data_IF_080135133381
#
_entry.id   IF_080135133381
#
_cell.length_a   1.000
_cell.length_b   1.000
_cell.length_c   1.000
_cell.angle_alpha   90.00
_cell.angle_beta   90.00
_cell.angle_gamma   90.00
#
_symmetry.space_group_name_H-M   'P 1'
#
loop_
_entity.id
_entity.type
_entity.pdbx_description
1 polymer ?
#
# COMPACT_ATOMS: atom_id res chain seq x y z
N UNK A 1 -1.48 -27.41 -10.71
CA UNK A 1 -2.78 -26.93 -10.97
C UNK A 1 -3.25 -25.71 -9.96
N UNK A 2 -3.23 -24.46 -10.10
CA UNK A 2 -3.26 -23.39 -9.15
C UNK A 2 -4.11 -23.37 -9.41
N UNK A 3 -4.73 -23.16 -7.56
CA UNK A 3 -6.23 -22.87 -7.44
C UNK A 3 -6.95 -21.45 -8.05
N UNK A 4 -7.48 -21.35 -8.82
CA UNK A 4 -7.98 -20.55 -9.42
C UNK A 4 -8.09 -18.32 -8.83
N UNK A 5 -7.12 -17.82 -9.55
CA UNK A 5 -7.16 -16.61 -8.69
C UNK A 5 -8.35 -16.04 -9.08
N UNK A 6 -8.56 -15.28 -7.60
CA UNK A 6 -10.14 -14.38 -7.87
C UNK A 6 -9.46 -13.35 -8.58
N UNK A 7 -10.35 -13.43 -9.56
CA UNK A 7 -10.04 -12.29 -10.47
C UNK A 7 -10.84 -10.54 -10.12
N UNK A 8 -11.78 -10.68 -9.51
CA UNK A 8 -12.34 -9.01 -8.77
C UNK A 8 -10.70 -8.73 -7.27
N UNK A 9 -10.22 -9.47 -7.06
CA UNK A 9 -9.04 -9.30 -5.86
C UNK A 9 -7.62 -8.97 -6.24
N UNK A 10 -7.45 -9.72 -7.96
CA UNK A 10 -6.26 -9.17 -8.84
C UNK A 10 -7.23 -7.95 -9.62
N UNK A 11 -7.86 -7.58 -9.71
CA UNK A 11 -8.63 -5.94 -10.37
C UNK A 11 -8.25 -5.10 -9.26
N UNK A 12 -9.25 -5.66 -8.26
CA UNK A 12 -8.62 -4.73 -6.96
C UNK A 12 -7.34 -4.05 -6.60
N UNK A 13 -6.56 -4.99 -7.41
CA UNK A 13 -4.82 -4.76 -7.03
C UNK A 13 -4.20 -4.33 -8.00
N UNK A 14 -4.78 -4.67 -9.21
CA UNK A 14 -4.33 -3.42 -10.06
C UNK A 14 -4.97 -1.85 -10.07
N UNK A 15 -6.04 -1.44 -9.29
CA UNK A 15 -6.33 -0.07 -8.99
C UNK A 15 -6.20 0.44 -8.10
N UNK A 16 -6.00 -0.70 -7.22
CA UNK A 16 -4.95 -0.11 -5.74
C UNK A 16 -3.64 0.26 -6.30
N UNK A 17 -2.78 -0.40 -6.77
CA UNK A 17 -1.40 -0.31 -7.11
C UNK A 17 -1.49 1.19 -8.62
N UNK A 18 -2.16 1.28 -9.17
CA UNK A 18 -2.49 2.41 -10.36
C UNK A 18 -2.60 3.68 -9.03
N UNK A 19 -3.41 3.49 -8.64
CA UNK A 19 -3.49 4.81 -7.52
C UNK A 19 -2.40 4.93 -6.86
N UNK A 20 -1.22 3.79 -6.63
CA UNK A 20 -0.16 4.33 -5.70
C UNK A 20 0.65 5.22 -6.75
N UNK A 21 0.92 4.46 -8.34
CA UNK A 21 1.09 5.39 -9.44
C UNK A 21 1.03 7.05 -8.76
N UNK A 22 -0.25 7.05 -9.91
CA UNK A 22 -0.82 8.02 -9.82
C UNK A 22 -0.29 9.32 -8.25
N UNK A 23 -1.09 8.84 -7.38
CA UNK A 23 -0.34 8.95 -6.16
C UNK A 23 1.01 9.87 -5.96
N UNK A 24 2.10 9.21 -6.49
CA UNK A 24 3.39 9.38 -6.01
C UNK A 24 3.54 10.52 -7.11
N UNK A 25 2.83 10.07 -8.72
CA UNK A 25 3.41 11.39 -9.65
C UNK A 25 2.68 12.57 -9.04
N UNK A 26 1.76 12.74 -8.76
CA UNK A 26 1.34 14.13 -8.12
C UNK A 26 1.91 14.53 -7.44
N UNK A 27 2.31 13.46 -6.42
CA UNK A 27 3.31 13.80 -5.04
C UNK A 27 2.65 14.04 -3.90
N UNK A 28 2.79 13.56 -2.28
CA UNK A 28 2.15 13.56 -1.61
C UNK A 28 2.19 15.23 -0.66
N UNK A 29 3.26 16.16 -1.42
CA UNK A 29 3.38 17.50 -0.64
C UNK A 29 3.96 18.11 -1.85
N UNK A 30 3.76 19.43 -1.74
CA UNK A 30 3.89 20.38 -2.55
C UNK A 30 5.81 20.69 -3.31
N UNK A 31 6.51 19.62 -3.23
CA UNK A 31 7.79 19.81 -3.49
C UNK A 31 8.20 18.32 -4.06
N UNK A 32 6.96 17.19 -3.71
CA UNK A 32 6.85 15.70 -4.39
C UNK A 32 6.17 16.09 -5.63
N UNK A 33 7.04 14.72 -6.08
CA UNK A 33 5.67 14.24 -7.63
C UNK A 33 6.07 15.52 -8.64
N UNK A 34 4.97 15.74 -9.51
CA UNK A 34 4.64 17.01 -9.91
C UNK A 34 5.24 18.55 -9.53
N UNK A 35 5.43 18.28 -8.59
CA UNK A 35 5.42 20.25 -7.58
C UNK A 35 4.22 20.55 -8.20
N UNK A 36 3.09 20.09 -7.86
CA UNK A 36 1.92 20.82 -7.84
C UNK A 36 1.32 21.32 -6.36
N UNK A 37 1.11 22.73 -6.30
CA UNK A 37 0.66 23.30 -5.19
C UNK A 37 -0.96 23.44 -5.40
N UNK A 38 -1.20 23.76 -3.28
CA UNK A 38 -2.69 23.77 -3.41
C UNK A 38 -3.13 25.54 -4.14
N UNK A 39 -4.01 25.54 -4.31
CA UNK A 39 -5.49 24.79 -4.66
C UNK A 39 -5.33 24.35 -6.13
N UNK A 40 -5.38 22.94 -6.43
CA UNK A 40 -5.18 22.50 -8.12
C UNK A 40 -5.97 20.73 -7.72
N UNK A 41 -6.41 20.72 -8.95
CA UNK A 41 -7.98 19.65 -8.76
C UNK A 41 -7.21 18.31 -8.51
N UNK A 42 -5.76 18.06 -9.38
CA UNK A 42 -4.95 16.93 -8.53
C UNK A 42 -4.91 16.89 -7.68
N UNK A 43 -4.33 17.80 -6.75
CA UNK A 43 -4.31 17.68 -5.42
C UNK A 43 -5.54 17.18 -4.30
N UNK A 44 -6.63 17.61 -5.60
CA UNK A 44 -8.14 17.15 -4.77
C UNK A 44 -8.34 15.73 -4.83
N UNK A 45 -8.03 15.07 -5.87
CA UNK A 45 -7.93 13.66 -6.37
C UNK A 45 -6.62 13.36 -5.48
N UNK A 46 -5.49 13.58 -5.10
CA UNK A 46 -4.43 13.11 -4.46
C UNK A 46 -5.11 12.42 -2.82
N UNK A 47 -6.21 13.28 -2.59
CA UNK A 47 -6.61 13.38 -1.31
C UNK A 47 -7.91 12.07 -1.28
N UNK A 48 -8.47 11.45 -2.49
CA UNK A 48 -8.99 10.90 -2.30
C UNK A 48 -8.28 9.19 -2.59
N UNK A 49 -6.68 9.39 -3.49
CA UNK A 49 -5.75 8.33 -3.39
C UNK A 49 -5.62 7.84 -2.33
N UNK A 50 -5.10 8.73 -1.52
CA UNK A 50 -4.19 8.73 0.08
C UNK A 50 -5.38 7.83 0.94
N UNK A 51 -6.88 8.22 0.82
CA UNK A 51 -7.51 7.66 1.68
C UNK A 51 -7.87 6.35 1.72
N UNK A 52 -7.43 5.67 -0.40
CA UNK A 52 -7.53 4.48 -0.44
C UNK A 52 -6.35 3.76 -0.39
N UNK A 53 -5.39 3.88 -1.19
CA UNK A 53 -4.72 3.53 -1.97
C UNK A 53 -4.08 2.61 -1.27
N UNK A 54 -3.33 2.49 -0.09
CA UNK A 54 -2.61 1.75 1.11
C UNK A 54 -3.51 1.00 1.48
N UNK A 55 -4.56 1.63 2.58
CA UNK A 55 -5.35 0.64 3.07
C UNK A 55 -6.04 -0.61 2.04
N UNK A 56 -6.28 -0.15 0.70
CA UNK A 56 -6.63 -1.30 -0.15
C UNK A 56 -6.03 -2.28 -0.32
N UNK A 57 -4.62 -1.74 -0.51
CA UNK A 57 -3.32 -2.82 -0.71
C UNK A 57 -2.94 -3.97 0.51
N UNK A 58 -3.09 -3.54 1.26
CA UNK A 58 -3.01 -4.25 2.64
C UNK A 58 -4.20 -5.00 2.86
N UNK A 59 -6.02 -4.51 2.72
CA UNK A 59 -6.52 -5.24 2.88
C UNK A 59 -6.42 -6.60 2.22
N UNK A 60 -6.14 -6.43 0.43
CA UNK A 60 -5.85 -7.43 -0.30
C UNK A 60 -4.75 -8.49 0.43
N UNK A 61 -3.75 -7.85 1.18
CA UNK A 61 -2.79 -8.51 1.77
C UNK A 61 -3.16 -9.51 2.93
N UNK A 62 -3.99 -8.81 3.39
CA UNK A 62 -4.85 -9.72 4.38
C UNK A 62 -5.43 -10.94 4.55
N UNK A 63 -6.36 -10.42 2.87
CA UNK A 63 -7.39 -11.58 2.45
C UNK A 63 -6.43 -12.17 1.58
N UNK A 64 -5.29 -12.19 0.93
CA UNK A 64 -4.98 -13.14 0.61
C UNK A 64 -4.31 -13.75 1.05
N UNK A 65 -3.46 -13.56 2.48
CA UNK A 65 -2.90 -14.26 3.61
C UNK A 65 -3.98 -15.54 4.47
N UNK A 66 -5.46 -14.55 4.54
CA UNK A 66 -6.52 -15.33 4.65
C UNK A 66 -7.00 -16.73 4.07
N UNK A 67 -6.60 -16.80 2.85
CA UNK A 67 -6.74 -17.95 1.66
C UNK A 67 -5.58 -19.18 1.90
N UNK A 68 -4.76 -19.01 3.20
CA UNK A 68 -3.35 -19.71 3.37
C UNK A 68 -3.16 -19.88 4.45
N UNK A 69 -3.91 -20.00 5.83
CA UNK A 69 -3.86 -20.32 7.27
C UNK A 69 -2.21 -20.67 7.55
N UNK A 70 -1.63 -19.49 7.67
CA UNK A 70 -0.26 -19.68 8.39
C UNK A 70 0.84 -21.23 9.22
N UNK A 71 -0.37 -21.72 9.94
CA UNK A 71 -0.12 -23.01 10.26
C UNK A 71 0.00 -24.04 9.55
N UNK A 72 0.77 -23.68 8.23
CA UNK A 72 1.12 -24.81 7.17
C UNK A 72 2.70 -25.44 7.87
N UNK A 73 2.87 -26.35 7.68
CA UNK A 73 4.10 -27.33 8.06
C UNK A 73 5.44 -26.07 8.05
N UNK A 74 6.61 -26.15 8.94
CA UNK A 74 7.46 -25.16 8.77
C UNK A 74 7.53 -24.37 9.64
N UNK A 75 6.44 -24.15 11.10
CA UNK A 75 7.13 -23.37 12.14
C UNK A 75 7.74 -21.58 11.29
N UNK A 76 7.91 -20.65 12.89
CA UNK A 76 7.79 -19.54 12.34
C UNK A 76 9.15 -19.41 11.52
N UNK A 77 10.47 -19.24 11.86
CA UNK A 77 11.78 -19.20 11.26
C UNK A 77 10.95 -19.87 9.45
N UNK A 78 10.65 -20.81 9.16
CA UNK A 78 10.53 -20.99 7.44
C UNK A 78 9.64 -19.60 7.04
N UNK A 79 8.55 -19.70 7.80
CA UNK A 79 7.45 -18.29 7.41
C UNK A 79 8.19 -17.35 7.17
N UNK A 80 8.81 -16.46 8.40
CA UNK A 80 9.37 -15.56 7.95
C UNK A 80 10.41 -15.38 7.26
N UNK A 81 11.21 -16.53 7.14
CA UNK A 81 12.38 -16.38 5.73
C UNK A 81 11.45 -16.21 4.49
N UNK A 82 10.69 -16.60 4.30
CA UNK A 82 9.78 -16.77 2.83
C UNK A 82 9.50 -15.57 2.82
N UNK A 83 8.54 -14.42 4.39
CA UNK A 83 8.35 -13.02 3.54
C UNK A 83 9.63 -12.23 3.59
N UNK A 84 10.66 -12.45 4.26
CA UNK A 84 11.84 -11.74 4.21
C UNK A 84 12.27 -12.11 2.99
N UNK A 85 12.56 -13.02 2.00
CA UNK A 85 12.91 -13.36 0.76
C UNK A 85 12.24 -12.28 -0.22
N UNK A 86 10.48 -12.32 -0.24
CA UNK A 86 9.27 -11.49 -0.71
C UNK A 86 9.51 -10.43 -0.81
N UNK A 87 9.76 -10.11 0.78
CA UNK A 87 9.69 -8.35 0.63
C UNK A 87 10.74 -7.61 1.04
N UNK A 88 12.11 -8.22 2.18
CA UNK A 88 12.78 -7.31 2.30
C UNK A 88 13.95 -7.26 1.48
N UNK A 89 14.18 -8.20 0.82
CA UNK A 89 15.47 -8.35 -0.10
C UNK A 89 14.99 -7.78 -1.18
N UNK A 90 14.15 -8.10 -2.28
CA UNK A 90 14.17 -7.02 -3.02
C UNK A 90 13.66 -5.30 -3.05
N UNK A 91 13.30 -5.15 -1.62
CA UNK A 91 13.27 -3.68 -1.14
C UNK A 91 15.15 -3.50 -0.50
N UNK A 92 15.82 -4.28 -0.36
CA UNK A 92 17.10 -3.50 0.08
C UNK A 92 17.70 -3.40 -1.38
N UNK A 93 17.76 -4.58 -2.17
CA UNK A 93 18.34 -4.31 -3.45
C UNK A 93 17.87 -3.46 -4.88
N UNK A 94 16.61 -2.90 -4.52
CA UNK A 94 15.94 -1.88 -5.73
C UNK A 94 15.98 -0.40 -4.67
N UNK A 95 16.20 -0.36 -3.30
CA UNK A 95 15.91 0.55 -2.79
C UNK A 95 17.35 1.13 -2.38
N UNK A 96 18.18 0.80 -2.78
CA UNK A 96 19.57 1.18 -2.32
C UNK A 96 20.11 1.27 -4.37
N UNK A 97 19.40 0.40 -5.43
CA UNK A 97 20.00 0.99 -6.55
C UNK A 97 18.91 2.09 -6.53
N UNK A 98 18.01 2.88 -6.13
CA UNK A 98 16.88 3.92 -6.25
C UNK A 98 17.78 4.88 -5.63
N UNK A 99 18.16 4.69 -4.34
CA UNK A 99 19.22 5.51 -3.75
C UNK A 99 20.40 5.93 -4.49
N UNK A 100 20.79 5.03 -5.16
CA UNK A 100 22.39 5.38 -5.61
C UNK A 100 21.86 6.01 -7.17
N UNK A 101 20.89 5.78 -7.83
CA UNK A 101 20.24 6.12 -8.52
C UNK A 101 19.88 8.06 -8.86
N UNK A 102 19.09 8.19 -7.75
CA UNK A 102 18.46 9.52 -7.29
C UNK A 102 19.86 10.29 -6.46
N UNK A 103 21.05 9.92 -6.15
CA UNK A 103 21.96 10.82 -6.05
C UNK A 103 22.78 11.15 -7.17
N UNK A 104 23.03 10.36 -7.36
CA UNK A 104 23.56 10.50 -9.19
C UNK A 104 22.66 11.53 -10.15
N UNK A 105 21.84 11.53 -10.56
CA UNK A 105 20.80 11.89 -11.72
C UNK A 105 20.36 13.28 -11.23
N UNK A 106 21.00 14.24 -11.89
CA UNK A 106 20.76 15.48 -11.92
C UNK A 106 18.79 15.31 -11.96
N UNK A 107 18.23 16.42 -11.20
CA UNK A 107 16.73 16.79 -11.46
C UNK A 107 15.66 15.81 -10.91
N UNK A 108 16.05 14.78 -10.08
CA UNK A 108 15.49 14.17 -8.68
C UNK A 108 15.02 15.40 -7.59
N UNK A 109 13.71 14.76 -6.77
CA UNK A 109 12.90 15.76 -6.08
C UNK A 109 14.19 15.77 -4.73
N UNK A 110 15.16 15.02 -4.22
CA UNK A 110 15.71 15.03 -3.29
C UNK A 110 16.92 14.49 -3.82
N UNK A 111 17.82 14.67 -2.89
CA UNK A 111 19.25 14.09 -3.55
C UNK A 111 20.12 13.36 -2.47
N UNK A 112 19.40 13.25 -1.86
CA UNK A 112 19.82 12.13 -0.24
C UNK A 112 21.15 12.56 -0.44
N UNK A 113 21.52 12.04 0.91
CA UNK A 113 23.18 12.01 1.24
C UNK A 113 23.42 10.57 1.58
N UNK A 114 24.64 10.61 0.99
CA UNK A 114 25.71 8.87 1.02
C UNK A 114 25.56 9.12 1.93
N UNK A 115 26.55 9.43 3.33
CA UNK A 115 26.92 9.69 4.51
C UNK A 115 25.39 8.84 5.03
N UNK A 116 24.59 8.51 4.96
CA UNK A 116 23.30 8.52 5.52
C UNK A 116 22.33 7.69 4.91
N UNK A 117 22.68 6.73 3.64
CA UNK A 117 22.54 5.32 3.03
C UNK A 117 21.68 4.55 4.00
N UNK A 118 22.61 4.13 4.96
CA UNK A 118 22.39 3.09 5.63
C UNK A 118 20.94 3.19 6.38
N UNK A 119 20.57 4.45 6.30
CA UNK A 119 19.43 4.46 7.12
C UNK A 119 17.99 3.46 6.15
N UNK A 120 18.09 3.52 4.87
CA UNK A 120 17.37 3.00 4.36
C UNK A 120 17.08 1.71 4.93
N UNK A 121 18.20 0.91 5.46
CA UNK A 121 17.64 -0.42 6.03
C UNK A 121 17.22 -0.74 7.08
N UNK A 122 17.14 0.05 7.90
CA UNK A 122 16.79 0.25 9.73
C UNK A 122 15.22 1.72 9.57
N UNK A 123 14.51 2.54 8.60
CA UNK A 123 14.36 3.74 8.77
C UNK A 123 13.37 3.96 7.59
N UNK A 124 12.08 4.44 7.74
CA UNK A 124 11.52 4.21 6.25
C UNK A 124 12.13 4.84 5.36
N UNK A 125 12.29 4.43 4.22
CA UNK A 125 12.80 5.46 3.28
C UNK A 125 11.95 5.17 2.04
N UNK A 126 11.59 6.77 1.62
CA UNK A 126 10.63 7.33 0.34
C UNK A 126 9.16 6.15 0.31
N UNK A 127 8.96 5.14 -0.67
CA UNK A 127 8.12 4.55 -1.14
C UNK A 127 7.96 3.42 -0.25
N UNK A 128 9.26 2.84 -0.24
CA UNK A 128 9.72 1.52 -0.01
C UNK A 128 9.11 1.38 1.91
N UNK A 129 9.06 2.31 2.60
CA UNK A 129 8.58 1.92 4.04
C UNK A 129 7.40 1.14 4.52
N UNK A 130 6.44 0.77 3.20
CA UNK A 130 5.09 -0.17 3.18
C UNK A 130 5.73 -1.59 3.10
N UNK A 131 7.36 -2.09 2.80
CA UNK A 131 7.47 -3.31 2.77
C UNK A 131 7.98 -3.76 4.41
N UNK A 132 8.77 -3.27 5.00
CA UNK A 132 9.17 -3.70 6.28
C UNK A 132 7.66 -3.69 6.99
N UNK A 133 7.12 -2.50 7.24
CA UNK A 133 5.88 -2.66 7.81
C UNK A 133 4.81 -3.59 7.62
N UNK A 134 4.76 -3.89 6.49
CA UNK A 134 3.96 -5.07 5.78
C UNK A 134 4.27 -6.67 6.03
N UNK A 135 5.74 -6.71 5.84
CA UNK A 135 6.73 -8.00 7.16
C UNK A 135 6.07 -8.00 8.41
N UNK A 136 6.40 -7.14 9.16
CA UNK A 136 6.02 -6.50 10.49
C UNK A 136 4.12 -7.22 10.44
N UNK A 137 3.61 -6.66 9.81
CA UNK A 137 2.11 -6.99 10.01
C UNK A 137 2.08 -8.36 10.17
N UNK A 138 2.25 -9.30 8.55
CA UNK A 138 2.53 -11.02 8.60
C UNK A 138 2.95 -11.33 9.92
N UNK A 139 4.23 -10.94 10.87
CA UNK A 139 4.59 -11.58 12.45
C UNK A 139 3.61 -11.72 13.02
N UNK A 140 3.10 -10.51 13.24
CA UNK A 140 1.72 -10.34 14.33
C UNK A 140 0.81 -11.26 13.98
N UNK A 141 0.40 -11.30 12.65
CA UNK A 141 -0.95 -12.30 12.20
C UNK A 141 -0.61 -14.01 12.50
N UNK A 142 0.93 -14.10 11.88
CA UNK A 142 1.30 -15.47 12.35
C UNK A 142 1.41 -15.81 13.91
N UNK A 143 1.59 -14.98 14.88
CA UNK A 143 1.33 -14.79 16.37
C UNK A 143 -0.18 -15.37 16.84
N UNK A 144 -1.13 -14.34 15.98
CA UNK A 144 -2.14 -14.87 16.39
C UNK A 144 -2.97 -15.83 15.74
N UNK A 145 -2.77 -16.33 14.54
CA UNK A 145 -2.93 -17.77 14.06
C UNK A 145 -2.19 -18.90 14.75
N UNK A 146 -1.20 -18.69 15.06
CA UNK A 146 -0.45 -20.27 15.93
C UNK A 146 -1.07 -20.17 17.49
N UNK A 147 -1.80 -19.12 17.67
CA UNK A 147 -2.07 -19.37 19.08
C UNK A 147 -3.95 -19.76 18.99
N UNK A 148 -4.29 -19.56 17.55
CA UNK A 148 -5.58 -19.76 17.35
C UNK A 148 -6.74 -18.59 18.02
N UNK A 149 -6.09 -17.23 17.72
CA UNK A 149 -6.97 -16.02 18.43
C UNK A 149 -7.11 -15.40 17.45
N UNK A 150 -7.83 -15.56 16.79
CA UNK A 150 -8.75 -14.89 15.44
C UNK A 150 -9.54 -15.89 14.21
N UNK A 151 -10.09 -16.77 15.15
CA UNK A 151 -11.24 -18.17 14.37
C UNK A 151 -12.46 -18.17 14.40
N UNK A 152 -13.02 -17.02 15.68
CA UNK A 152 -14.30 -16.30 15.51
C UNK A 152 -14.16 -14.78 15.32
N UNK A 153 -15.68 -14.50 14.76
CA UNK A 153 -16.23 -12.89 14.78
C UNK A 153 -15.54 -11.73 15.85
N UNK A 154 -16.22 -12.68 17.03
CA UNK A 154 -15.62 -11.96 18.08
C UNK A 154 -14.15 -11.71 18.24
N UNK A 155 -13.39 -12.69 18.35
CA UNK A 155 -12.09 -12.78 18.17
C UNK A 155 -10.95 -11.63 17.23
N UNK A 156 -11.91 -11.81 16.59
CA UNK A 156 -11.43 -11.03 15.40
C UNK A 156 -12.11 -9.06 15.61
N UNK A 157 -13.28 -9.42 15.83
CA UNK A 157 -13.54 -7.57 16.26
C UNK A 157 -12.53 -7.16 17.07
N UNK A 158 -12.27 -8.19 18.63
CA UNK A 158 -11.94 -7.97 19.27
C UNK A 158 -10.34 -7.05 18.84
N UNK A 159 -9.39 -7.73 17.44
CA UNK A 159 -8.30 -7.52 17.36
C UNK A 159 -8.10 -6.42 16.44
N UNK A 160 -9.57 -6.18 15.67
CA UNK A 160 -9.74 -5.35 15.13
C UNK A 160 -9.44 -3.53 15.62
N UNK A 161 -10.18 -4.13 17.19
CA UNK A 161 -10.61 -3.02 18.20
C UNK A 161 -8.88 -1.98 18.41
N UNK A 162 -8.47 -3.59 18.92
CA UNK A 162 -7.03 -2.81 19.52
C UNK A 162 -6.18 -2.78 18.39
N UNK A 163 -6.36 -3.20 17.17
CA UNK A 163 -5.71 -2.55 16.07
C UNK A 163 -5.88 -0.93 15.89
N UNK A 164 -7.15 -0.73 15.69
CA UNK A 164 -7.57 0.70 15.63
C UNK A 164 -7.18 1.81 16.84
N UNK A 165 -7.10 1.19 17.82
CA UNK A 165 -7.01 1.73 18.78
C UNK A 165 -5.35 2.25 18.83
N UNK A 166 -4.34 1.11 18.40
CA UNK A 166 -2.86 1.43 18.28
C UNK A 166 -2.69 2.36 17.39
N UNK A 167 -3.41 2.32 15.92
CA UNK A 167 -3.62 2.80 14.76
C UNK A 167 -3.33 4.75 14.97
N UNK A 168 -4.70 4.80 16.11
CA UNK A 168 -5.04 5.93 16.40
C UNK A 168 -4.00 6.70 17.69
N UNK A 169 -3.75 5.78 18.15
CA UNK A 169 -2.08 6.48 19.25
C UNK A 169 -1.02 6.42 18.69
N UNK A 170 -0.82 5.82 17.75
CA UNK A 170 0.42 5.78 16.85
C UNK A 170 1.10 7.13 16.46
N UNK A 171 0.69 7.76 16.22
CA UNK A 171 1.02 9.63 16.21
C UNK A 171 0.66 10.39 17.33
N UNK A 172 0.37 10.10 18.48
CA UNK A 172 -0.06 10.74 19.68
C UNK A 172 1.34 9.80 21.05
N UNK A 173 1.17 10.77 22.15
CA UNK A 173 2.16 10.47 23.04
C UNK A 173 3.37 9.57 23.04
N UNK A 174 3.59 8.54 23.59
CA UNK A 174 5.03 7.84 23.74
C UNK A 174 5.36 6.95 22.44
N UNK A 175 4.61 7.03 21.22
CA UNK A 175 4.65 6.53 20.20
C UNK A 175 5.20 7.08 19.34
N UNK A 176 4.55 8.90 19.81
CA UNK A 176 5.14 9.65 18.54
C UNK A 176 7.31 9.80 18.74
N UNK A 177 7.26 10.00 20.00
CA UNK A 177 8.76 10.57 20.25
C UNK A 177 9.40 8.89 19.87
N UNK A 178 8.82 7.78 19.47
CA UNK A 178 9.97 6.77 19.52
C UNK A 178 10.59 6.90 17.88
N UNK A 179 11.51 6.78 17.47
CA UNK A 179 11.89 6.24 16.27
C UNK A 179 11.81 5.10 15.55
N UNK A 180 10.92 5.68 14.24
CA UNK A 180 10.62 4.95 13.54
C UNK A 180 11.08 3.57 13.36
N UNK A 181 11.64 2.73 13.31
CA UNK A 181 12.59 1.69 13.21
C UNK A 181 11.86 0.39 12.35
N UNK A 182 12.28 0.30 11.26
CA UNK A 182 11.66 -0.58 10.69
C UNK A 182 10.06 -0.54 10.12
N UNK A 183 10.00 0.93 10.09
CA UNK A 183 8.42 1.09 9.71
C UNK A 183 7.24 0.99 10.62
N UNK A 184 7.18 0.42 12.21
CA UNK A 184 6.50 0.00 12.87
C UNK A 184 5.78 1.04 12.76
N UNK A 185 5.69 1.97 12.91
CA UNK A 185 4.82 3.46 12.97
C UNK A 185 3.65 2.81 11.72
N UNK A 186 4.09 2.89 9.96
CA UNK A 186 3.17 2.18 9.14
C UNK A 186 2.85 0.70 9.57
N UNK A 187 3.06 -0.18 9.94
CA UNK A 187 2.75 -1.33 10.94
C UNK A 187 1.32 -1.14 11.38
N UNK A 188 1.58 -0.55 12.52
CA UNK A 188 0.45 0.04 13.40
C UNK A 188 -0.75 0.69 12.72
N UNK A 189 -0.56 2.10 11.78
CA UNK A 189 -1.15 2.23 10.74
C UNK A 189 -2.09 1.41 10.03
N UNK A 190 -1.28 0.33 9.16
CA UNK A 190 -2.27 -0.20 8.51
C UNK A 190 -2.61 -1.65 8.47
N UNK A 191 -2.58 -2.03 10.06
CA UNK A 191 -2.73 -3.25 10.45
C UNK A 191 -4.27 -2.97 10.50
N UNK A 192 -5.15 -2.18 11.07
CA UNK A 192 -6.70 -2.30 10.87
C UNK A 192 -7.04 -2.92 9.53
N UNK A 193 -6.80 -2.45 8.21
CA UNK A 193 -6.44 -2.54 6.86
C UNK A 193 -6.69 -4.00 6.49
N UNK A 194 -5.44 -4.43 6.93
CA UNK A 194 -4.90 -6.06 7.09
C UNK A 194 -6.03 -7.01 7.61
N UNK A 195 -6.31 -6.36 8.90
CA UNK A 195 -7.65 -7.43 9.15
C UNK A 195 -8.81 -6.90 8.75
N UNK A 196 -9.41 -6.14 8.00
CA UNK A 196 -10.21 -6.00 7.50
C UNK A 196 -10.30 -6.98 6.56
N UNK A 197 -8.97 -7.08 5.81
CA UNK A 197 -8.93 -7.98 4.37
C UNK A 197 -8.66 -9.57 5.29
N UNK A 198 -8.31 -9.46 5.78
CA UNK A 198 -8.23 -11.13 6.77
C UNK A 198 -9.89 -11.96 7.05
N UNK A 199 -10.63 -10.21 8.20
CA UNK A 199 -11.99 -11.08 8.30
C UNK A 199 -12.81 -10.86 6.69
N UNK A 200 -13.13 -10.20 6.16
CA UNK A 200 -13.80 -10.37 5.01
C UNK A 200 -13.21 -11.56 3.98
N UNK A 201 -12.45 -12.41 4.28
CA UNK A 201 -11.62 -13.93 3.63
C UNK A 201 -12.25 -14.77 4.76
N UNK A 202 -12.06 -14.97 5.84
CA UNK A 202 -12.36 -15.92 6.82
C UNK A 202 -14.04 -16.08 6.80
N UNK A 203 -14.36 -14.98 7.52
CA UNK A 203 -16.32 -14.29 7.57
C UNK A 203 -16.99 -13.94 6.90
N UNK A 204 -16.76 -14.59 5.49
CA UNK A 204 -17.00 -14.23 4.48
C UNK A 204 -18.62 -14.80 3.73
N UNK A 205 -19.28 -15.42 5.34
CA UNK A 205 -20.07 -16.42 5.08
C UNK A 205 -21.11 -15.43 5.96
N UNK A 206 -20.42 -15.04 6.99
CA UNK A 206 -21.26 -14.20 8.27
C UNK A 206 -21.40 -12.69 7.61
N UNK A 207 -20.60 -12.36 7.00
CA UNK A 207 -21.02 -10.94 6.18
C UNK A 207 -21.97 -10.64 4.76
N UNK A 208 -21.60 -12.10 4.07
CA UNK A 208 -22.66 -11.88 3.21
C UNK A 208 -24.49 -12.55 3.60
N UNK A 209 -24.22 -13.13 5.19
CA UNK A 209 -25.57 -13.41 5.72
C UNK A 209 -26.16 -12.56 6.45
N UNK A 210 -25.28 -11.08 6.52
CA UNK A 210 -25.66 -10.12 7.79
C UNK A 210 -26.81 -9.22 6.93
N UNK A 211 -27.49 -8.71 7.63
CA UNK A 211 -28.96 -8.28 7.52
C UNK A 211 -28.99 -6.86 6.96
N UNK A 212 -29.64 -6.59 6.25
CA UNK A 212 -29.96 -4.96 5.69
C UNK A 212 -29.47 -3.90 6.23
N UNK A 213 -29.52 -4.02 7.46
CA UNK A 213 -28.87 -3.08 8.48
C UNK A 213 -27.74 -2.74 8.63
N UNK A 214 -26.73 -4.05 8.57
CA UNK A 214 -25.39 -3.72 8.59
C UNK A 214 -25.28 -3.64 7.25
N UNK A 215 -25.44 -4.06 6.14
CA UNK A 215 -24.91 -3.26 4.66
C UNK A 215 -25.28 -2.14 4.72
N UNK A 216 -26.27 -1.16 5.23
CA UNK A 216 -26.69 -0.21 5.25
C UNK A 216 -25.62 0.82 6.36
N UNK A 217 -25.38 0.26 7.46
CA UNK A 217 -24.35 1.04 7.96
C UNK A 217 -23.00 0.95 7.45
N UNK A 218 -22.36 0.13 6.87
CA UNK A 218 -21.41 -0.19 5.85
C UNK A 218 -21.54 1.06 4.33
N UNK A 219 -22.46 1.48 4.25
CA UNK A 219 -22.75 2.24 3.53
C UNK A 219 -22.29 3.57 3.69
N UNK A 220 -23.54 4.06 5.36
CA UNK A 220 -23.06 5.26 5.58
C UNK A 220 -22.15 5.72 6.18
N UNK A 221 -21.16 4.38 6.89
CA UNK A 221 -19.89 4.72 7.05
C UNK A 221 -18.88 4.94 5.58
N UNK A 222 -19.22 4.55 4.55
CA UNK A 222 -17.92 4.73 3.01
C UNK A 222 -18.07 6.25 2.72
N UNK A 223 -20.19 6.48 3.36
CA UNK A 223 -20.30 8.25 2.38
C UNK A 223 -19.59 9.00 3.29
N UNK A 224 -19.81 8.68 4.80
CA UNK A 224 -19.26 9.60 5.55
C UNK A 224 -17.70 9.98 5.51
N UNK A 225 -17.09 8.62 4.88
CA UNK A 225 -15.83 9.17 4.18
C UNK A 225 -15.43 10.14 3.32
N UNK A 226 -16.47 9.86 2.00
CA UNK A 226 -16.58 10.88 0.97
C UNK A 226 -16.61 12.13 1.87
N UNK A 227 -17.61 12.47 2.77
CA UNK A 227 -18.01 13.99 3.35
C UNK A 227 -16.70 14.37 4.06
N UNK A 228 -16.49 13.49 4.92
CA UNK A 228 -14.51 13.91 5.37
C UNK A 228 -13.43 14.10 4.40
N UNK A 229 -13.65 13.38 3.19
CA UNK A 229 -12.32 14.17 2.48
C UNK A 229 -12.94 15.75 1.99
N UNK A 230 -13.78 16.02 2.24
CA UNK A 230 -14.66 17.43 1.75
C UNK A 230 -14.03 18.14 3.06
N UNK A 231 -14.44 17.80 4.00
CA UNK A 231 -13.74 18.41 5.21
C UNK A 231 -12.64 18.52 5.08
N UNK A 232 -11.51 17.66 5.02
CA UNK A 232 -10.11 17.44 4.59
C UNK A 232 -9.98 19.30 3.24
N UNK A 233 -10.49 18.67 2.77
CA UNK A 233 -10.68 19.87 1.62
C UNK A 233 -10.87 21.40 1.73
N UNK A 234 -11.34 21.84 2.60
CA UNK A 234 -12.71 22.98 3.06
C UNK A 234 -12.21 23.44 4.01
N UNK A 235 -11.84 22.99 5.06
CA UNK A 235 -11.57 23.22 5.99
C UNK A 235 -10.42 23.61 7.07
N UNK A 236 -10.23 24.00 8.20
CA UNK A 236 -9.10 24.55 8.48
C UNK A 236 -8.13 22.95 8.50
N UNK A 237 -6.81 23.28 9.07
CA UNK A 237 -5.77 22.49 9.52
C UNK A 237 -6.52 21.52 10.75
N UNK A 238 -6.50 22.43 11.57
CA UNK A 238 -6.43 21.69 12.86
C UNK A 238 -8.31 20.98 12.21
N UNK A 239 -9.36 20.87 12.06
CA UNK A 239 -10.38 20.29 11.56
C UNK A 239 -9.89 19.39 11.02
N UNK A 240 -9.29 19.88 9.55
CA UNK A 240 -8.53 18.51 8.56
C UNK A 240 -7.75 17.33 9.32
N UNK A 241 -7.02 17.90 10.49
CA UNK A 241 -6.07 16.72 11.46
C UNK A 241 -7.34 16.11 11.98
N UNK A 242 -8.25 16.35 12.90
CA UNK A 242 -9.50 14.96 13.36
C UNK A 242 -10.38 14.38 12.54
N UNK A 243 -10.54 15.14 11.25
CA UNK A 243 -11.11 14.65 10.21
C UNK A 243 -10.05 13.10 9.74
N UNK A 244 -9.18 13.30 9.62
CA UNK A 244 -8.30 12.54 9.13
C UNK A 244 -8.59 11.12 10.21
N UNK A 245 -8.16 11.70 11.74
CA UNK A 245 -8.49 9.92 12.58
C UNK A 245 -9.55 9.43 12.42
N UNK A 246 -10.56 9.65 12.05
CA UNK A 246 -12.19 9.05 12.08
C UNK A 246 -11.57 8.58 10.01
N UNK A 247 -10.78 8.54 9.73
CA UNK A 247 -10.40 8.10 8.16
C UNK A 247 -10.45 6.17 8.58
N UNK A 248 -9.79 5.94 9.40
CA UNK A 248 -9.42 4.69 10.09
C UNK A 248 -11.21 3.45 9.73
N UNK A 249 -12.20 4.21 10.40
CA UNK A 249 -13.43 3.54 10.45
C UNK A 249 -14.16 3.41 8.91
N UNK A 250 -14.24 4.51 8.75
CA UNK A 250 -14.43 5.04 7.43
C UNK A 250 -14.52 3.87 6.01
N UNK A 251 -12.66 4.37 5.96
CA UNK A 251 -11.56 3.30 5.16
C UNK A 251 -12.25 1.54 5.08
N UNK A 252 -12.25 1.33 6.78
CA UNK A 252 -12.48 -0.21 6.86
C UNK A 252 -14.19 -0.59 6.29
N UNK A 253 -15.27 0.32 6.42
CA UNK A 253 -16.53 -0.13 6.11
C UNK A 253 -16.25 0.14 4.37
N UNK A 254 -15.75 0.78 3.77
CA UNK A 254 -15.28 0.89 1.93
C UNK A 254 -14.41 -0.05 1.66
N UNK A 255 -13.58 -0.79 2.51
CA UNK A 255 -12.49 -1.71 2.48
C UNK A 255 -13.79 -3.06 2.39
N UNK A 256 -14.74 -3.52 2.96
CA UNK A 256 -15.68 -4.53 2.82
C UNK A 256 -16.54 -4.51 2.13
N UNK A 257 -16.93 -3.28 1.79
CA UNK A 257 -17.66 -3.16 0.39
C UNK A 257 -17.06 -3.65 -0.79
N UNK A 258 -15.86 -3.16 -0.82
CA UNK A 258 -14.97 -3.23 -1.95
C UNK A 258 -14.47 -4.41 -2.49
N UNK A 259 -14.23 -5.05 -1.23
CA UNK A 259 -13.80 -6.74 -1.50
C UNK A 259 -15.11 -7.51 -1.63
N UNK A 260 -16.26 -7.09 -1.08
CA UNK A 260 -17.12 -7.83 -1.74
C UNK A 260 -17.62 -7.85 -3.12
N UNK A 261 -17.10 -6.89 -4.03
CA UNK A 261 -17.40 -6.62 -5.40
C UNK A 261 -17.35 -7.99 -5.87
N UNK A 262 -18.38 -8.04 -6.94
CA UNK A 262 -18.13 -9.24 -7.85
C UNK A 262 -17.69 -8.86 -9.78
N UNK A 263 -17.07 -7.47 -9.71
CA UNK A 263 -16.69 -7.02 -11.11
C UNK A 263 -15.39 -7.41 -11.34
N UNK A 264 -14.83 -7.56 -12.49
CA UNK A 264 -13.49 -7.79 -12.99
C UNK A 264 -13.35 -7.27 -14.14
N UNK A 265 -12.22 -6.75 -14.15
CA UNK A 265 -11.83 -6.02 -15.45
C UNK A 265 -10.53 -6.32 -15.88
N UNK A 266 -10.24 -6.95 -17.39
CA UNK A 266 -8.83 -7.83 -17.76
C UNK A 266 -7.83 -6.87 -17.65
N UNK A 267 -8.02 -5.69 -17.61
CA UNK A 267 -6.51 -4.63 -17.93
C UNK A 267 -6.18 -4.96 -16.54
N UNK A 268 -7.50 -4.19 -15.48
CA UNK A 268 -6.66 -4.06 -14.01
C UNK A 268 -6.31 -5.72 -13.19
N UNK A 269 -6.67 -6.87 -14.13
CA UNK A 269 -6.62 -7.68 -13.68
C UNK A 269 -4.74 -8.34 -14.26
N UNK A 270 -4.20 -7.75 -15.12
CA UNK A 270 -3.14 -7.98 -15.93
C UNK A 270 -2.64 -7.09 -15.23
N UNK A 271 -2.72 -6.21 -14.71
CA UNK A 271 -2.05 -4.68 -13.93
C UNK A 271 -1.71 -5.56 -12.52
N UNK A 272 -2.96 -6.08 -12.07
CA UNK A 272 -2.83 -6.73 -10.13
C UNK A 272 -1.63 -7.89 -10.49
N UNK A 273 -1.11 -8.57 -11.84
CA UNK A 273 -0.44 -9.34 -11.41
C UNK A 273 0.92 -9.23 -11.89
N UNK A 274 1.42 -7.50 -12.07
CA UNK A 274 2.46 -6.99 -12.09
C UNK A 274 2.92 -5.96 -10.61
N UNK A 275 1.87 -5.85 -9.75
CA UNK A 275 1.44 -5.15 -8.74
C UNK A 275 2.62 -4.85 -8.02
N UNK A 276 3.03 -5.89 -7.60
CA UNK A 276 4.56 -5.91 -6.59
C UNK A 276 5.93 -5.18 -7.29
N UNK A 277 5.77 -5.49 -8.46
CA UNK A 277 7.00 -4.92 -9.27
C UNK A 277 6.64 -3.54 -9.64
N UNK A 278 5.77 -3.21 -10.37
CA UNK A 278 5.47 -1.60 -10.03
C UNK A 278 5.58 -1.19 -8.92
N UNK A 279 5.26 -1.64 -7.80
CA UNK A 279 5.39 -1.04 -6.50
C UNK A 279 6.85 -0.99 -6.40
N UNK A 280 7.98 -1.53 -6.21
CA UNK A 280 9.29 -1.55 -6.28
C UNK A 280 10.00 -0.52 -7.25
N UNK A 281 9.44 -0.56 -8.54
CA UNK A 281 10.07 0.54 -9.69
C UNK A 281 9.33 1.29 -10.02
N UNK A 282 8.22 1.89 -9.67
CA UNK A 282 7.43 2.63 -10.23
C UNK A 282 7.58 4.10 -10.21
N UNK A 283 8.67 4.33 -8.99
CA UNK A 283 9.49 5.74 -8.46
C UNK A 283 10.57 5.69 -9.32
N UNK A 284 11.38 4.69 -10.13
CA UNK A 284 12.45 5.29 -11.35
C UNK A 284 11.28 6.00 -12.50
N UNK A 285 10.29 5.17 -12.95
CA UNK A 285 9.64 6.05 -13.45
C UNK A 285 8.73 7.15 -13.68
N UNK A 286 8.53 7.74 -12.50
CA UNK A 286 8.06 8.91 -12.03
C UNK A 286 8.72 9.56 -12.37
N UNK A 287 9.95 9.64 -11.62
CA UNK A 287 11.52 10.72 -11.62
C UNK A 287 11.77 10.40 -13.34
N UNK A 288 12.68 9.64 -13.72
CA UNK A 288 13.10 9.45 -15.37
C UNK A 288 11.80 9.93 -16.56
N UNK A 289 10.77 9.95 -16.18
CA UNK A 289 9.20 10.23 -16.91
C UNK A 289 9.43 11.59 -17.00
N UNK A 290 9.69 12.24 -15.57
CA UNK A 290 9.14 13.79 -15.44
C UNK A 290 10.94 14.40 -15.70
N UNK A 291 11.88 14.05 -15.64
CA UNK A 291 13.13 14.82 -15.90
C UNK A 291 12.79 14.69 -17.89
N UNK A 292 13.10 13.58 -18.71
CA UNK A 292 12.53 13.24 -19.47
C UNK A 292 11.79 14.25 -20.50
N UNK A 293 10.45 14.65 -19.76
CA UNK A 293 9.20 15.51 -20.53
C UNK A 293 9.59 16.82 -20.18
N UNK A 294 10.52 17.05 -19.29
CA UNK A 294 10.97 18.22 -18.74
C UNK A 294 12.43 18.79 -19.89
N UNK A 295 12.93 18.16 -20.36
CA UNK A 295 13.89 18.11 -21.09
C UNK A 295 13.50 18.22 -22.46
N UNK A 296 12.72 18.00 -22.87
CA UNK A 296 11.84 18.10 -23.89
C UNK A 296 11.08 19.37 -24.62
N UNK A 297 10.98 20.14 -23.04
CA UNK A 297 10.50 21.19 -23.17
C UNK A 297 8.64 21.05 -22.48
N UNK A 298 8.43 20.24 -22.26
CA UNK A 298 6.85 19.19 -22.27
C UNK A 298 6.39 20.33 -20.60
N UNK A 299 5.82 21.29 -20.37
CA UNK A 299 5.44 21.58 -18.99
C UNK A 299 4.18 21.22 -18.77
N UNK A 300 2.97 21.24 -19.44
CA UNK A 300 1.68 20.91 -19.53
C UNK A 300 1.47 19.73 -18.43
N UNK A 301 0.86 20.57 -17.35
CA UNK A 301 0.85 19.50 -16.26
C UNK A 301 -0.08 18.22 -16.91
N UNK A 302 -1.32 18.46 -17.56
CA UNK A 302 -2.55 17.88 -18.30
C UNK A 302 -1.70 16.77 -19.42
N UNK A 303 -0.81 16.86 -20.04
CA UNK A 303 -0.06 15.94 -20.81
C UNK A 303 1.15 15.18 -19.68
N UNK A 304 1.68 16.19 -19.01
CA UNK A 304 2.78 15.30 -17.77
C UNK A 304 2.10 14.52 -16.84
N UNK A 305 0.77 14.76 -16.28
CA UNK A 305 0.46 13.60 -15.32
C UNK A 305 0.02 12.29 -16.36
N UNK A 306 -0.49 12.11 -17.05
CA UNK A 306 -0.88 10.75 -17.74
C UNK A 306 0.37 10.10 -18.25
N UNK A 307 1.16 10.78 -19.14
CA UNK A 307 2.34 9.95 -19.70
C UNK A 307 3.30 9.55 -18.58
N UNK A 308 3.73 10.32 -17.67
CA UNK A 308 4.22 9.81 -16.33
C UNK A 308 4.00 8.84 -15.44
N UNK A 309 2.62 8.51 -15.43
CA UNK A 309 1.89 7.55 -14.86
C UNK A 309 2.26 6.75 -15.67
N UNK A 310 1.70 6.29 -17.08
CA UNK A 310 1.83 5.57 -17.92
C UNK A 310 3.52 5.02 -17.81
N UNK A 311 4.37 5.63 -17.86
CA UNK A 311 6.11 4.99 -17.86
C UNK A 311 6.20 4.73 -16.53
N UNK A 312 5.78 5.46 -15.26
CA UNK A 312 5.74 4.59 -14.02
C UNK A 312 5.36 3.32 -14.02
N UNK A 313 4.20 2.86 -14.90
CA UNK A 313 3.37 2.00 -14.62
C UNK A 313 4.08 0.68 -15.18
N UNK A 314 4.32 0.85 -16.94
CA UNK A 314 5.08 0.19 -18.15
C UNK A 314 6.36 0.23 -17.54
N UNK A 315 7.25 0.73 -17.49
CA UNK A 315 8.71 0.76 -17.00
C UNK A 315 9.03 -0.56 -15.95
N UNK A 316 8.14 -0.77 -15.17
CA UNK A 316 7.99 -1.85 -14.11
C UNK A 316 7.64 -3.55 -14.34
N UNK A 317 7.00 -3.22 -15.66
CA UNK A 317 6.05 -4.45 -16.21
C UNK A 317 7.27 -4.86 -17.48
N UNK A 318 8.23 -4.07 -17.69
CA UNK A 318 9.16 -4.25 -18.41
C UNK A 318 10.59 -4.93 -17.82
N UNK A 319 10.34 -4.39 -17.16
CA UNK A 319 11.84 -5.07 -15.98
C UNK A 319 11.53 -6.49 -15.42
N UNK A 320 9.82 -6.56 -15.06
CA UNK A 320 9.56 -7.43 -14.56
C UNK A 320 10.12 -8.85 -15.73
N UNK A 321 9.41 -8.51 -17.08
CA UNK A 321 9.66 -9.80 -18.17
C UNK A 321 10.80 -9.88 -18.22
N UNK A 322 11.80 -9.10 -17.99
CA UNK A 322 13.02 -9.09 -18.62
C UNK A 322 14.14 -9.87 -17.34
N UNK A 323 13.59 -9.02 -15.66
CA UNK A 323 14.51 -9.65 -14.78
C UNK A 323 13.83 -11.07 -14.58
N UNK A 324 12.62 -11.49 -14.96
CA UNK A 324 11.91 -12.47 -14.97
C UNK A 324 12.14 -13.74 -15.11
N UNK A 325 13.41 -13.65 -16.68
CA UNK A 325 14.08 -14.43 -17.10
C UNK A 325 15.44 -15.29 -16.26
N UNK A 326 16.03 -14.27 -15.77
CA UNK A 326 16.89 -14.80 -14.86
C UNK A 326 16.79 -15.22 -13.44
N UNK A 327 17.22 -16.03 -13.25
CA UNK A 327 17.00 -16.92 -11.58
C UNK A 327 17.65 -15.81 -10.57
N UNK A 328 18.69 -15.49 -10.38
CA UNK A 328 19.26 -13.95 -9.46
C UNK A 328 17.77 -12.64 -9.51
N UNK A 329 17.77 -12.48 -10.70
CA UNK A 329 17.48 -11.26 -10.92
C UNK A 329 16.09 -11.38 -10.42
N UNK A 330 14.96 -12.50 -10.75
CA UNK A 330 13.86 -12.79 -10.25
C UNK A 330 13.94 -12.80 -8.82
N UNK A 331 14.93 -13.66 -8.17
CA UNK A 331 14.96 -13.62 -6.48
C UNK A 331 15.23 -12.08 -6.09
N UNK A 332 16.21 -11.65 -6.20
CA UNK A 332 16.68 -10.28 -5.24
C UNK A 332 16.30 -9.07 -6.01
N UNK A 333 15.57 -9.06 -7.61
CA UNK A 333 14.57 -7.57 -8.04
C UNK A 333 13.18 -7.73 -8.04
N UNK A 334 13.00 -8.92 -7.47
CA UNK A 334 11.37 -9.63 -7.60
C UNK A 334 10.18 -10.42 -6.58
N UNK A 335 11.35 -10.82 -6.18
CA UNK A 335 10.87 -10.98 -4.75
C UNK A 335 10.29 -12.89 -5.00
N UNK A 336 10.44 -13.26 -6.21
CA UNK A 336 9.59 -14.37 -6.36
C UNK A 336 10.72 -15.47 -6.48
N UNK A 337 10.20 -16.66 -6.23
CA UNK A 337 10.30 -18.61 -5.93
C UNK A 337 11.69 -18.12 -7.05
N UNK A 338 13.12 -18.85 -6.92
CA UNK A 338 13.94 -18.94 -7.04
C UNK A 338 13.77 -20.57 -8.32
#
# INVERSE_FOLDING_TARGET
MTAGKNLTIETLRGIAILLVVAGHVIGSAPDGGMKIDFPHPLRYLYLWIDYIQMPLFTAIAGWVYALKPAALPGGFVVFARKKAMRLLVPMIVVGTLYFVIQYLVPGTNNKGDITRMWRIYFFPYTIYWYLPSLFLIFMIQWCIDRYKKMESLRQWAVWCVIAILLSVVNDRGMMHVLPNLFSFKGALGQLPYFFAGVGACRFAREFRGAGCLVRLSLWVAAFLGVALIQVVWFASAEVAAVAHELYVLTVIATLFLLLEMRVHNRFFVWLGGYAYSIYLFHGFGTAGGRILLKMLGVKAVAVVFPVVTAVASALPVVVDRVAGRYKAARVLLLGKAA
#
